data_IF_652637764793
#
_entry.id   IF_652637764793
#
_cell.length_a   1.000
_cell.length_b   1.000
_cell.length_c   1.000
_cell.angle_alpha   90.00
_cell.angle_beta   90.00
_cell.angle_gamma   90.00
#
_symmetry.space_group_name_H-M   'P 1'
#
loop_
_entity.id
_entity.type
_entity.pdbx_description
1 polymer ?
#
# COMPACT_ATOMS: atom_id res chain seq x y z
N UNK A 1 -18.88 -64.60 25.32
CA UNK A 1 -18.16 -63.37 25.43
C UNK A 1 -18.08 -62.91 24.06
N UNK A 2 -18.25 -61.97 23.56
CA UNK A 2 -18.04 -60.83 22.57
C UNK A 2 -17.47 -59.89 22.73
N UNK A 3 -16.00 -59.60 22.42
CA UNK A 3 -15.26 -58.79 22.56
C UNK A 3 -16.07 -57.25 21.50
N UNK A 4 -16.29 -55.93 22.29
CA UNK A 4 -16.88 -54.74 22.15
C UNK A 4 -15.44 -54.17 21.28
N UNK A 5 -15.45 -54.11 20.20
CA UNK A 5 -14.58 -52.54 19.38
C UNK A 5 -14.87 -51.40 19.45
N UNK A 6 -13.97 -50.80 19.98
CA UNK A 6 -14.33 -49.62 20.23
C UNK A 6 -13.61 -48.54 19.53
N UNK A 7 -14.30 -48.29 18.66
CA UNK A 7 -13.85 -47.12 17.96
C UNK A 7 -13.45 -45.65 18.10
N UNK A 8 -12.08 -45.87 18.67
CA UNK A 8 -11.31 -44.65 18.89
C UNK A 8 -10.81 -43.79 17.40
N UNK A 9 -12.57 -43.43 17.03
CA UNK A 9 -12.53 -41.63 15.96
C UNK A 9 -11.54 -40.71 16.60
N UNK A 10 -10.85 -40.45 16.88
CA UNK A 10 -10.31 -38.97 17.42
C UNK A 10 -9.06 -38.62 17.08
N UNK A 11 -8.89 -38.34 15.60
CA UNK A 11 -7.11 -37.76 15.68
C UNK A 11 -6.95 -37.34 14.34
N UNK A 12 -7.69 -37.39 13.34
CA UNK A 12 -7.46 -36.62 12.29
C UNK A 12 -8.28 -35.68 12.12
N UNK A 13 -9.26 -35.08 12.29
CA UNK A 13 -10.19 -34.24 12.24
C UNK A 13 -9.95 -32.83 12.78
N UNK A 14 -9.47 -32.82 14.20
CA UNK A 14 -8.76 -32.01 14.93
C UNK A 14 -7.04 -31.64 15.04
N UNK A 15 -6.66 -32.29 14.18
CA UNK A 15 -5.18 -32.01 13.66
C UNK A 15 -5.49 -31.45 12.31
N UNK A 16 -6.20 -31.66 11.28
CA UNK A 16 -6.65 -30.74 10.26
C UNK A 16 -7.44 -29.35 10.82
N UNK A 17 -8.02 -29.34 11.62
CA UNK A 17 -8.97 -27.71 11.96
C UNK A 17 -7.56 -27.03 12.49
N UNK A 18 -6.84 -27.73 13.62
CA UNK A 18 -5.78 -27.09 14.11
C UNK A 18 -4.62 -26.36 13.02
N UNK A 19 -4.20 -27.01 12.35
CA UNK A 19 -3.21 -26.75 11.11
C UNK A 19 -4.25 -25.30 10.31
N UNK A 20 -5.55 -25.22 10.09
CA UNK A 20 -5.95 -24.61 9.37
C UNK A 20 -6.18 -23.27 10.04
N UNK A 21 -6.50 -22.96 10.90
CA UNK A 21 -6.04 -22.00 12.00
C UNK A 21 -4.93 -21.26 12.57
N UNK A 22 -4.04 -22.20 12.38
CA UNK A 22 -2.88 -21.50 12.35
C UNK A 22 -2.40 -21.00 11.05
N UNK A 23 -2.85 -21.77 10.12
CA UNK A 23 -2.43 -20.74 8.79
C UNK A 23 -3.13 -19.69 8.76
N UNK A 24 -4.46 -19.54 8.61
CA UNK A 24 -5.42 -18.48 8.88
C UNK A 24 -4.69 -17.54 9.88
N UNK A 25 -4.54 -17.30 10.94
CA UNK A 25 -3.82 -16.79 12.15
C UNK A 25 -2.27 -15.93 11.43
N UNK A 26 -1.51 -17.17 10.72
CA UNK A 26 -0.11 -16.49 10.50
C UNK A 26 -0.39 -15.63 9.20
N UNK A 27 -1.19 -15.97 8.16
CA UNK A 27 -1.47 -14.77 6.77
C UNK A 27 -1.89 -13.69 7.29
N UNK A 28 -3.21 -13.63 8.26
CA UNK A 28 -3.93 -12.81 8.50
C UNK A 28 -2.66 -11.59 9.31
N UNK A 29 -1.58 -11.91 10.36
CA UNK A 29 -0.26 -10.92 11.04
C UNK A 29 0.14 -10.65 9.62
N UNK A 30 0.54 -11.34 9.00
CA UNK A 30 1.53 -11.23 7.38
C UNK A 30 1.15 -9.85 7.32
N UNK A 31 -0.38 -10.16 6.54
CA UNK A 31 -0.79 -8.95 5.87
C UNK A 31 -1.17 -7.37 6.59
N UNK A 32 -1.44 -8.22 8.41
CA UNK A 32 -1.23 -6.72 8.51
C UNK A 32 -0.70 -6.37 9.79
N UNK A 33 0.66 -7.20 9.52
CA UNK A 33 2.25 -6.03 9.73
C UNK A 33 2.65 -5.29 8.25
N UNK A 34 2.51 -5.60 7.14
CA UNK A 34 2.30 -5.25 5.64
C UNK A 34 1.62 -4.01 5.86
N UNK A 35 -0.01 -3.71 6.34
CA UNK A 35 -0.39 -2.59 6.43
C UNK A 35 -0.15 -1.83 7.25
N UNK A 36 0.45 -2.06 8.21
CA UNK A 36 0.49 -1.06 9.47
C UNK A 36 1.91 -1.03 9.35
N UNK A 37 3.00 -1.24 8.88
CA UNK A 37 4.26 -0.87 8.94
C UNK A 37 4.12 0.65 7.39
N UNK A 38 3.39 0.40 6.48
CA UNK A 38 3.20 0.99 5.57
C UNK A 38 2.31 2.28 5.89
N UNK A 39 1.37 2.29 6.71
CA UNK A 39 0.39 3.47 7.47
C UNK A 39 1.10 4.10 8.63
N UNK A 40 1.58 3.60 9.19
CA UNK A 40 2.73 4.14 10.37
C UNK A 40 3.58 4.62 9.83
N UNK A 41 4.19 4.33 8.77
CA UNK A 41 5.00 5.38 8.05
C UNK A 41 4.58 6.79 7.57
N UNK A 42 3.48 6.12 6.70
CA UNK A 42 2.93 7.87 6.05
C UNK A 42 2.14 8.60 7.54
N UNK A 43 1.32 7.81 8.27
CA UNK A 43 1.09 8.73 9.44
C UNK A 43 1.91 9.78 10.28
N UNK A 44 2.89 8.85 10.58
CA UNK A 44 4.05 9.72 11.49
C UNK A 44 4.78 10.63 10.32
N UNK A 45 4.98 10.46 9.61
CA UNK A 45 5.40 11.61 8.22
C UNK A 45 4.04 12.80 8.34
N UNK A 46 3.02 12.72 7.91
CA UNK A 46 1.75 13.40 7.94
C UNK A 46 1.82 14.50 9.45
N UNK A 47 2.09 13.75 10.79
CA UNK A 47 2.07 14.35 11.96
C UNK A 47 3.32 15.13 12.03
N UNK A 48 4.16 14.37 11.60
CA UNK A 48 5.25 15.30 11.79
C UNK A 48 5.72 16.09 10.94
N UNK A 49 5.42 16.47 10.04
CA UNK A 49 4.90 17.69 8.68
C UNK A 49 4.06 18.77 9.68
N UNK A 50 2.97 18.31 10.24
CA UNK A 50 1.90 18.95 10.78
C UNK A 50 2.39 19.79 12.23
N UNK A 51 3.46 18.87 13.07
CA UNK A 51 4.05 19.49 14.14
C UNK A 51 5.04 20.44 13.21
N UNK A 52 5.64 21.14 12.57
CA UNK A 52 6.57 21.69 11.75
C UNK A 52 5.59 23.19 10.81
N UNK A 53 4.28 22.65 11.37
CA UNK A 53 3.64 23.25 10.12
C UNK A 53 3.30 23.52 8.75
N UNK A 54 3.97 22.38 8.05
CA UNK A 54 3.88 22.19 7.05
C UNK A 54 2.49 21.08 6.67
N UNK A 55 1.98 21.64 5.54
CA UNK A 55 0.59 21.02 5.01
C UNK A 55 0.96 19.77 3.63
N UNK A 56 0.80 18.40 4.61
CA UNK A 56 1.63 17.64 3.76
C UNK A 56 0.13 17.42 3.11
N UNK A 57 -0.86 17.03 2.84
CA UNK A 57 -2.20 17.03 1.65
C UNK A 57 -2.07 17.89 1.15
N UNK A 58 -1.93 17.84 0.05
CA UNK A 58 -2.29 18.90 -1.14
C UNK A 58 -3.43 18.76 -2.10
N UNK A 59 -4.44 17.25 -1.41
CA UNK A 59 -5.26 16.89 -2.31
C UNK A 59 -6.66 17.61 -2.58
N UNK A 60 -7.31 18.35 -3.52
CA UNK A 60 -8.36 18.91 -3.57
C UNK A 60 -8.46 20.27 -3.71
N UNK A 61 -6.86 20.95 -3.57
CA UNK A 61 -7.10 22.35 -3.68
C UNK A 61 -7.08 23.26 -5.04
N UNK A 62 -6.54 22.58 -6.15
CA UNK A 62 -6.65 22.90 -7.42
C UNK A 62 -8.12 23.06 -8.32
N UNK A 63 -7.56 24.74 -8.85
CA UNK A 63 -8.85 24.83 -9.81
C UNK A 63 -9.72 24.23 -11.09
N UNK A 64 -8.35 23.82 -11.42
CA UNK A 64 -8.85 22.64 -12.90
C UNK A 64 -8.99 21.42 -12.68
N UNK A 65 -10.24 21.36 -13.67
CA UNK A 65 -11.50 20.65 -12.99
C UNK A 65 -10.98 18.78 -13.39
N UNK A 66 -10.00 18.48 -14.42
CA UNK A 66 -9.32 17.67 -14.75
C UNK A 66 -8.70 16.90 -13.20
N UNK A 67 -7.75 17.62 -12.77
CA UNK A 67 -6.59 17.83 -12.03
C UNK A 67 -7.57 17.46 -10.38
N UNK A 68 -8.92 18.01 -10.06
CA UNK A 68 -9.29 17.43 -8.94
C UNK A 68 -10.14 16.40 -8.98
N UNK A 69 -10.65 15.94 -10.10
CA UNK A 69 -11.40 14.83 -10.31
C UNK A 69 -10.33 13.58 -10.06
N UNK A 70 -9.33 13.75 -10.64
CA UNK A 70 -8.08 12.61 -10.80
C UNK A 70 -8.03 12.40 -8.73
N UNK A 71 -7.94 13.51 -8.43
CA UNK A 71 -7.35 13.73 -6.79
C UNK A 71 -8.27 12.96 -6.22
N UNK A 72 -9.53 13.62 -6.29
CA UNK A 72 -10.76 12.90 -5.91
C UNK A 72 -10.95 11.71 -5.84
N UNK A 73 -10.88 11.14 -6.80
CA UNK A 73 -10.76 9.84 -7.26
C UNK A 73 -9.54 8.57 -6.44
N UNK A 74 -8.45 9.58 -6.80
CA UNK A 74 -7.53 8.54 -6.28
C UNK A 74 -7.53 8.76 -4.86
N UNK A 75 -8.49 9.36 -4.23
CA UNK A 75 -8.57 9.80 -2.47
C UNK A 75 -9.17 8.81 -1.84
N UNK A 76 -10.48 8.35 -3.09
CA UNK A 76 -11.36 7.08 -3.10
C UNK A 76 -10.85 5.75 -2.84
N UNK A 77 -10.02 5.99 -4.13
CA UNK A 77 -9.26 4.71 -4.12
C UNK A 77 -8.33 4.06 -3.32
N UNK A 78 -7.19 5.04 -2.89
CA UNK A 78 -6.49 5.08 -1.02
C UNK A 78 -6.81 5.13 -0.34
N UNK A 79 -8.11 5.19 -0.04
CA UNK A 79 -9.36 5.08 1.48
C UNK A 79 -10.08 3.55 0.75
N UNK A 80 -10.48 3.59 -0.22
CA UNK A 80 -11.31 2.31 -0.58
C UNK A 80 -10.64 0.67 -0.36
N UNK A 81 -9.02 1.10 -1.16
CA UNK A 81 -8.06 -0.36 -0.42
C UNK A 81 -7.81 -0.80 0.35
N UNK A 82 -7.68 -0.03 1.73
CA UNK A 82 -7.46 -0.69 2.66
C UNK A 82 -8.39 -1.16 3.28
N UNK A 83 -9.43 -0.59 3.01
CA UNK A 83 -10.95 -1.16 3.89
C UNK A 83 -10.92 -2.39 3.51
N UNK A 84 -10.97 -2.81 1.86
CA UNK A 84 -11.19 -3.99 1.09
C UNK A 84 -10.28 -4.69 1.70
N UNK A 85 -8.78 -4.74 2.34
CA UNK A 85 -8.08 -5.15 2.95
C UNK A 85 -8.09 -5.87 4.03
N UNK A 86 -8.85 -4.94 4.55
CA UNK A 86 -8.82 -5.35 6.18
C UNK A 86 -9.79 -6.12 6.23
N UNK A 87 -10.81 -5.81 5.40
CA UNK A 87 -12.41 -6.45 4.85
C UNK A 87 -11.78 -7.89 4.70
N UNK A 88 -11.17 -7.75 3.63
CA UNK A 88 -10.50 -9.57 3.34
C UNK A 88 -9.74 -10.24 4.50
N UNK A 89 -9.02 -9.58 5.32
CA UNK A 89 -8.18 -10.17 6.12
C UNK A 89 -9.32 -10.64 7.21
N UNK A 90 -10.65 -9.81 7.32
CA UNK A 90 -11.61 -10.02 8.50
C UNK A 90 -12.17 -11.58 8.42
N UNK A 91 -12.39 -11.51 7.26
CA UNK A 91 -13.12 -12.89 6.60
C UNK A 91 -12.58 -13.93 6.29
N UNK A 92 -11.08 -13.91 5.78
CA UNK A 92 -10.60 -14.68 5.61
C UNK A 92 -10.41 -14.98 4.15
N UNK A 93 -11.03 -13.83 3.36
CA UNK A 93 -11.48 -14.29 2.04
C UNK A 93 -10.18 -14.63 1.04
N UNK A 94 -9.85 -15.67 1.06
CA UNK A 94 -8.49 -16.14 -0.49
C UNK A 94 -9.05 -16.85 -0.92
N UNK A 95 -8.59 -16.76 -2.10
CA UNK A 95 -8.41 -18.02 -3.62
C UNK A 95 -7.05 -18.50 -3.94
N UNK A 96 -5.76 -17.83 -3.13
CA UNK A 96 -4.50 -17.75 -3.89
C UNK A 96 -3.79 -18.97 -2.66
N UNK A 97 -3.03 -19.91 -3.39
CA UNK A 97 -2.41 -20.86 -2.67
C UNK A 97 -1.13 -20.29 -1.43
N UNK A 98 -1.14 -20.87 -0.88
CA UNK A 98 0.41 -20.37 0.46
C UNK A 98 1.76 -19.91 -0.17
N UNK A 99 2.14 -20.52 -1.29
CA UNK A 99 3.14 -20.26 -1.87
C UNK A 99 3.30 -18.53 -2.06
N UNK A 100 2.01 -18.40 -2.89
CA UNK A 100 1.63 -17.32 -3.56
C UNK A 100 1.16 -16.30 -2.52
N UNK A 101 0.95 -16.51 -1.43
CA UNK A 101 0.70 -15.11 0.06
C UNK A 101 2.42 -14.82 0.62
N UNK A 102 2.60 -16.06 0.63
CA UNK A 102 4.03 -16.03 1.11
C UNK A 102 5.08 -14.81 0.30
N UNK A 103 4.99 -15.00 -1.15
CA UNK A 103 5.70 -13.96 -1.95
C UNK A 103 4.89 -12.90 -2.10
N UNK A 104 3.26 -12.67 -1.79
CA UNK A 104 2.64 -10.95 -1.36
C UNK A 104 3.53 -10.60 -0.32
N UNK A 105 3.64 -11.42 0.70
CA UNK A 105 4.27 -10.73 1.73
C UNK A 105 5.52 -9.90 1.56
N UNK A 106 6.50 -11.04 0.90
CA UNK A 106 7.82 -10.13 0.53
C UNK A 106 8.03 -8.88 -0.31
N UNK A 107 6.45 -9.00 -0.78
CA UNK A 107 6.96 -7.82 -2.14
C UNK A 107 6.05 -6.70 -1.54
N UNK A 108 4.66 -6.48 -0.56
CA UNK A 108 4.58 -6.47 0.48
C UNK A 108 5.36 -5.41 1.35
N UNK A 109 6.46 -5.70 1.83
CA UNK A 109 7.24 -5.62 2.86
C UNK A 109 8.57 -4.90 1.96
N UNK A 110 8.47 -5.28 0.72
CA UNK A 110 9.95 -4.24 -0.58
C UNK A 110 9.20 -3.08 -0.42
N UNK A 111 7.54 -3.39 -0.92
CA UNK A 111 7.18 -1.93 -1.24
C UNK A 111 7.27 -0.38 0.41
N UNK A 112 7.16 -1.36 1.31
CA UNK A 112 7.23 -0.85 2.91
C UNK A 112 8.80 0.31 2.55
N UNK A 113 9.72 -0.42 2.31
CA UNK A 113 11.38 -0.40 2.60
C UNK A 113 11.18 0.83 1.66
N UNK A 114 10.77 0.43 0.20
CA UNK A 114 11.37 1.54 -0.74
C UNK A 114 10.23 2.95 -0.28
N UNK A 115 9.10 2.85 0.56
CA UNK A 115 8.02 3.91 0.61
C UNK A 115 9.00 4.53 1.77
N UNK A 116 9.32 4.09 2.50
CA UNK A 116 10.20 4.27 4.12
C UNK A 116 11.47 5.24 3.44
N UNK A 117 12.20 4.48 2.62
CA UNK A 117 13.14 5.32 1.87
C UNK A 117 13.17 6.39 1.34
N UNK A 118 12.03 6.52 0.63
CA UNK A 118 11.46 7.78 -0.41
C UNK A 118 11.34 8.68 0.52
N UNK A 119 10.29 8.55 1.53
CA UNK A 119 9.85 9.77 2.92
C UNK A 119 11.10 10.43 3.47
N UNK A 120 11.82 9.14 3.98
CA UNK A 120 13.25 9.83 4.07
C UNK A 120 14.41 10.50 3.35
N UNK A 121 14.43 10.38 2.46
CA UNK A 121 14.95 11.26 1.10
C UNK A 121 14.61 12.39 1.21
N UNK A 122 13.18 12.51 0.87
CA UNK A 122 12.04 13.71 0.72
C UNK A 122 12.45 14.64 2.09
N UNK A 123 12.45 13.92 2.72
CA UNK A 123 12.15 14.75 4.08
C UNK A 123 11.33 16.25 3.90
N UNK A 124 11.42 17.37 4.58
CA UNK A 124 10.06 18.42 4.85
C UNK A 124 9.86 18.70 3.01
N UNK A 125 10.02 18.06 1.96
CA UNK A 125 9.93 18.42 0.42
C UNK A 125 8.77 17.15 0.34
N UNK A 126 8.24 16.43 1.05
CA UNK A 126 7.40 15.31 0.25
C UNK A 126 6.38 15.39 0.84
N UNK A 127 5.18 15.67 -0.30
CA UNK A 127 3.84 16.02 -0.16
C UNK A 127 3.10 14.72 -0.89
N UNK A 128 1.84 14.88 -0.07
CA UNK A 128 0.88 13.69 -0.93
C UNK A 128 -0.12 14.71 -2.13
N UNK A 129 0.05 14.61 -3.11
CA UNK A 129 -0.56 15.64 -4.14
C UNK A 129 0.52 16.72 -4.36
N UNK A 130 0.06 17.49 -5.56
CA UNK A 130 0.64 18.60 -5.95
C UNK A 130 0.63 19.74 -5.38
N UNK A 131 2.22 20.39 -4.67
CA UNK A 131 1.87 21.85 -4.14
C UNK A 131 1.65 22.43 -4.79
N UNK A 132 0.89 23.51 -3.98
CA UNK A 132 0.16 25.10 -4.68
C UNK A 132 1.10 25.47 -4.92
N UNK A 133 1.61 26.12 -3.76
CA UNK A 133 2.41 27.38 -3.12
C UNK A 133 3.46 27.21 -2.18
N UNK A 134 3.70 25.92 -2.12
CA UNK A 134 5.17 25.57 -1.59
C UNK A 134 5.98 25.64 -1.75
N UNK A 135 7.44 26.07 -1.71
CA UNK A 135 8.07 25.93 -2.32
C UNK A 135 9.09 24.37 -1.58
N UNK A 136 9.40 23.46 -2.33
CA UNK A 136 9.91 22.08 -2.75
C UNK A 136 11.30 22.02 -3.47
N UNK A 137 12.15 21.40 -3.08
CA UNK A 137 13.40 21.49 -3.80
C UNK A 137 13.32 20.35 -4.26
N UNK A 138 13.89 19.89 -5.64
CA UNK A 138 13.80 19.01 -6.03
C UNK A 138 15.00 17.96 -5.81
N UNK A 139 14.68 16.66 -5.76
CA UNK A 139 15.45 15.93 -4.76
C UNK A 139 16.04 14.81 -5.69
N UNK A 140 16.82 14.73 -5.96
CA UNK A 140 18.13 13.48 -6.98
C UNK A 140 19.07 12.67 -6.31
N UNK A 141 18.43 12.60 -5.20
CA UNK A 141 19.53 11.91 -4.18
C UNK A 141 19.29 10.44 -3.61
N UNK A 142 19.71 9.38 -3.08
CA UNK A 142 19.09 8.32 -2.60
C UNK A 142 18.37 7.46 -4.00
N UNK A 143 17.40 7.17 -3.47
CA UNK A 143 16.61 6.27 -3.98
C UNK A 143 16.08 6.83 -5.18
N UNK A 144 16.07 8.43 -5.36
CA UNK A 144 15.32 9.15 -6.49
C UNK A 144 16.69 9.05 -7.24
N UNK A 145 17.98 8.75 -7.42
CA UNK A 145 18.33 8.39 -8.56
C UNK A 145 17.94 7.22 -9.70
N UNK A 146 17.51 6.36 -9.50
CA UNK A 146 16.95 4.74 -9.39
C UNK A 146 15.52 4.87 -10.25
N UNK A 147 14.76 6.29 -9.43
CA UNK A 147 13.38 6.12 -10.04
C UNK A 147 12.61 7.53 -9.69
N UNK A 148 12.19 8.36 -10.59
CA UNK A 148 11.78 9.61 -10.09
C UNK A 148 10.29 9.28 -9.18
N UNK A 149 9.86 8.13 -8.73
CA UNK A 149 8.27 8.65 -8.25
C UNK A 149 8.88 6.73 -7.36
N UNK A 150 9.38 6.86 -6.75
CA UNK A 150 10.15 5.68 -5.76
C UNK A 150 8.82 5.96 -4.64
N UNK A 151 8.29 6.82 -4.10
CA UNK A 151 7.19 6.59 -2.97
C UNK A 151 5.74 6.25 -3.61
N UNK A 152 5.56 6.34 -5.05
CA UNK A 152 4.34 5.72 -5.95
C UNK A 152 4.69 4.20 -6.01
N UNK A 153 5.76 3.58 -6.04
CA UNK A 153 6.41 2.08 -7.03
C UNK A 153 5.89 1.51 -5.32
N UNK A 154 6.44 2.45 -3.85
CA UNK A 154 6.10 1.80 -2.95
C UNK A 154 4.95 1.33 -2.50
N UNK A 155 4.08 2.29 -3.12
CA UNK A 155 2.31 2.09 -3.03
C UNK A 155 2.03 1.03 -3.65
N UNK A 156 2.13 1.03 -4.74
CA UNK A 156 2.42 -0.25 -6.14
C UNK A 156 2.90 -1.29 -5.47
N UNK A 157 3.82 -1.69 -5.09
CA UNK A 157 4.18 -2.68 -4.60
C UNK A 157 3.90 -3.76 -2.98
N UNK A 158 3.36 -2.40 -2.24
CA UNK A 158 1.80 -3.19 -1.20
C UNK A 158 1.02 -3.29 -1.19
N UNK A 159 0.39 -2.63 -2.65
CA UNK A 159 -0.99 -3.24 -2.86
C UNK A 159 -0.74 -4.65 -3.94
N UNK A 160 -0.44 -4.32 -4.21
CA UNK A 160 0.00 -6.24 -5.09
C UNK A 160 0.19 -7.09 -4.21
N UNK A 161 1.29 -6.67 -3.15
CA UNK A 161 1.88 -7.41 -1.78
C UNK A 161 0.28 -7.85 -1.20
N UNK A 162 -0.59 -7.19 -0.85
CA UNK A 162 -1.38 -7.55 0.10
C UNK A 162 -2.57 -8.15 -0.66
N UNK A 163 -2.74 -7.96 -2.27
CA UNK A 163 -3.36 -8.64 -3.16
C UNK A 163 -2.94 -9.60 -3.13
N UNK A 164 -1.79 -10.37 -2.86
CA UNK A 164 -1.36 -11.89 -3.11
C UNK A 164 -1.52 -12.61 -2.03
N UNK A 165 -1.37 -11.75 -0.71
CA UNK A 165 -1.88 -12.16 0.68
C UNK A 165 -2.93 -12.38 0.93
N UNK A 166 -3.93 -11.47 0.33
CA UNK A 166 -5.59 -11.63 0.52
C UNK A 166 -6.33 -11.69 -1.02
N UNK A 167 -6.08 -12.77 -1.87
CA UNK A 167 -6.36 -12.62 -3.67
C UNK A 167 -7.90 -13.09 -3.73
N UNK A 168 -8.69 -12.05 -3.65
CA UNK A 168 -10.10 -11.96 -4.26
C UNK A 168 -10.64 -11.21 -4.94
N UNK A 169 -11.59 -11.17 -5.39
CA UNK A 169 -12.08 -9.97 -6.23
C UNK A 169 -12.32 -8.35 -5.64
N UNK A 170 -12.68 -8.48 -4.20
CA UNK A 170 -12.59 -7.23 -3.89
C UNK A 170 -11.35 -6.70 -3.77
N UNK A 171 -10.36 -7.44 -3.35
CA UNK A 171 -8.98 -7.06 -2.92
C UNK A 171 -8.26 -6.25 -4.54
N UNK A 172 -8.56 -7.48 -5.31
CA UNK A 172 -8.37 -7.09 -6.56
C UNK A 172 -8.69 -5.84 -7.26
N UNK A 173 -9.96 -5.64 -7.15
CA UNK A 173 -10.40 -4.14 -7.56
C UNK A 173 -10.18 -3.24 -7.25
N UNK A 174 -9.75 -3.01 -5.67
CA UNK A 174 -9.51 -1.85 -5.30
C UNK A 174 -8.01 -2.18 -5.19
N UNK A 175 -7.51 -3.10 -5.54
CA UNK A 175 -5.45 -2.41 -5.68
C UNK A 175 -5.61 -1.92 -7.11
N UNK A 176 -6.26 -2.64 -8.34
CA UNK A 176 -6.07 -1.80 -9.45
C UNK A 176 -6.71 -0.73 -9.61
N UNK A 177 -7.61 -0.57 -8.80
CA UNK A 177 -8.10 1.15 -9.53
C UNK A 177 -7.22 1.88 -7.95
N UNK A 178 -6.64 1.44 -7.24
CA UNK A 178 -5.67 2.80 -7.00
C UNK A 178 -4.41 2.65 -7.32
N UNK A 179 -3.92 1.54 -8.05
CA UNK A 179 -2.68 1.75 -8.80
C UNK A 179 -2.65 2.40 -9.99
N UNK A 180 -3.99 2.48 -10.69
CA UNK A 180 -4.75 3.27 -12.25
C UNK A 180 -4.37 4.67 -11.50
N UNK A 181 -5.31 4.74 -10.50
CA UNK A 181 -5.36 6.23 -9.65
C UNK A 181 -3.97 7.02 -9.64
N UNK A 182 -3.14 6.36 -8.81
CA UNK A 182 -1.96 6.53 -8.45
C UNK A 182 -1.20 6.83 -9.83
N UNK A 183 -0.97 6.13 -10.61
CA UNK A 183 -0.13 6.18 -12.22
C UNK A 183 -0.78 7.96 -12.75
N UNK A 184 -2.37 8.02 -12.85
CA UNK A 184 -2.82 8.85 -13.51
C UNK A 184 -2.02 10.11 -12.48
N UNK A 185 -2.02 10.06 -11.18
CA UNK A 185 -1.13 11.13 -10.32
C UNK A 185 -0.11 11.71 -10.72
N UNK A 186 0.68 10.55 -11.19
CA UNK A 186 2.00 10.46 -11.70
C UNK A 186 2.59 11.65 -13.06
N UNK A 187 1.64 11.08 -13.70
CA UNK A 187 1.82 11.51 -15.27
C UNK A 187 1.19 13.43 -14.86
N UNK A 188 0.63 13.35 -14.10
CA UNK A 188 0.15 15.31 -13.54
C UNK A 188 1.30 15.85 -12.74
N UNK A 189 1.82 14.91 -12.22
CA UNK A 189 3.11 15.17 -11.15
C UNK A 189 3.90 15.31 -11.78
N UNK A 190 4.19 15.29 -13.35
CA UNK A 190 5.26 14.81 -13.68
C UNK A 190 5.32 15.71 -14.44
N UNK A 191 4.18 16.65 -14.98
CA UNK A 191 3.74 17.88 -15.99
C UNK A 191 4.11 18.71 -15.16
N UNK A 192 3.79 19.28 -13.89
CA UNK A 192 4.01 19.84 -13.12
C UNK A 192 5.49 20.06 -12.90
N UNK A 193 6.10 19.20 -12.56
CA UNK A 193 7.39 19.36 -12.41
C UNK A 193 8.01 19.58 -13.31
N UNK A 194 8.29 19.15 -14.16
CA UNK A 194 8.75 19.98 -16.26
C UNK A 194 7.99 21.44 -15.91
N UNK A 195 6.84 21.85 -15.92
CA UNK A 195 6.88 23.38 -15.64
C UNK A 195 7.25 24.17 -14.47
N UNK A 196 7.78 23.50 -13.32
CA UNK A 196 7.82 24.03 -12.13
C UNK A 196 9.83 24.45 -12.38
N UNK A 197 10.47 23.39 -12.76
CA UNK A 197 11.77 23.12 -12.34
C UNK A 197 12.63 23.03 -13.71
N UNK A 198 11.71 22.99 -15.29
CA UNK A 198 12.51 22.91 -16.31
C UNK A 198 13.04 21.68 -16.32
N UNK A 199 14.68 22.09 -17.40
CA UNK A 199 15.99 21.39 -17.75
C UNK A 199 16.23 20.34 -16.62
N UNK A 200 16.82 21.26 -15.13
CA UNK A 200 16.68 20.60 -14.07
C UNK A 200 16.27 18.89 -13.75
N UNK A 201 14.96 19.16 -13.86
CA UNK A 201 14.08 17.57 -13.63
C UNK A 201 14.49 16.35 -15.07
N UNK A 202 14.41 17.52 -15.86
CA UNK A 202 14.54 16.28 -17.57
C UNK A 202 15.64 15.56 -17.63
N UNK A 203 16.84 15.98 -17.15
CA UNK A 203 18.18 15.48 -16.86
C UNK A 203 18.15 14.00 -15.74
#
# INVERSE_FOLDING_TARGET
>A
GHPVLGCSGTGKDGVNVKILWEDRLLYAVLALLVLAAFYDVYFAKVLAQKRRGIQTRQIGRRKEKSIHTVEVLMSIATLGAPIAQLLSIALDWNYLPAGVRLTGFCVGMLGDAIFLLSVLCMKDSWRAGIPDKDKTELVTTGIYRFSRNPAFLGFDLMYVGVLLLYGNLLTLSFSVFAIVMLHLQILQEERYLVNTFGAPYQE
#
